data_IF_874825360494
#
_entry.id   IF_874825360494
#
_cell.length_a   1.000
_cell.length_b   1.000
_cell.length_c   1.000
_cell.angle_alpha   90.00
_cell.angle_beta   90.00
_cell.angle_gamma   90.00
#
_symmetry.space_group_name_H-M   'P 1'
#
loop_
_entity.id
_entity.type
_entity.pdbx_description
1 polymer ?
#
# COMPACT_ATOMS: atom_id res chain seq x y z
N UNK A 1 1.05 -1.44 -14.32
CA UNK A 1 -0.19 -0.93 -15.30
C UNK A 1 0.82 -0.90 -16.79
N UNK A 2 0.20 -1.70 -17.61
CA UNK A 2 0.56 -1.47 -18.99
C UNK A 2 -0.43 -1.16 -19.79
N UNK A 3 -0.69 -0.03 -20.69
CA UNK A 3 -1.90 -0.14 -22.06
C UNK A 3 -1.30 -0.79 -23.10
N UNK A 4 -2.48 -0.86 -23.96
CA UNK A 4 -2.70 -1.37 -25.15
C UNK A 4 -3.29 -0.04 -26.12
N UNK A 5 -2.50 0.10 -27.21
CA UNK A 5 -2.60 1.53 -27.83
C UNK A 5 -2.67 1.05 -29.63
N UNK A 6 -3.35 1.37 -30.05
CA UNK A 6 -3.38 1.44 -31.71
C UNK A 6 -2.13 1.92 -31.95
N UNK A 7 -1.81 3.36 -31.74
CA UNK A 7 -0.26 3.67 -32.27
C UNK A 7 0.74 3.09 -32.58
N UNK A 8 0.74 2.11 -30.99
CA UNK A 8 1.82 1.31 -31.13
C UNK A 8 1.74 -0.71 -31.88
N UNK A 9 0.48 -0.33 -32.92
CA UNK A 9 0.03 -1.30 -33.51
C UNK A 9 -0.46 -3.02 -32.39
N UNK A 10 -0.96 -2.13 -31.34
CA UNK A 10 -2.01 -3.34 -30.29
C UNK A 10 -3.05 -3.63 -30.74
N UNK A 11 -3.57 -4.49 -30.46
CA UNK A 11 -5.01 -4.88 -30.66
C UNK A 11 -5.54 -5.46 -29.15
N UNK A 12 -6.84 -5.59 -28.74
CA UNK A 12 -7.30 -5.76 -27.38
C UNK A 12 -7.59 -7.15 -27.31
N UNK A 13 -8.14 -7.25 -28.73
CA UNK A 13 -8.17 -9.08 -29.08
C UNK A 13 -6.63 -9.67 -29.19
N UNK A 14 -5.73 -9.25 -29.80
CA UNK A 14 -4.05 -9.85 -29.63
C UNK A 14 -3.71 -9.89 -27.97
N UNK A 15 -4.32 -9.18 -27.51
CA UNK A 15 -4.00 -8.76 -25.63
C UNK A 15 -4.45 -9.69 -24.98
N UNK A 16 -5.51 -9.97 -25.22
CA UNK A 16 -6.03 -11.05 -24.79
C UNK A 16 -6.26 -12.30 -25.12
N UNK A 17 -6.01 -12.44 -26.12
CA UNK A 17 -5.74 -14.31 -27.17
C UNK A 17 -4.12 -14.68 -26.69
N UNK A 18 -2.67 -13.48 -26.56
CA UNK A 18 -1.57 -14.24 -26.12
C UNK A 18 -1.35 -13.82 -24.51
N UNK A 19 -2.53 -13.74 -23.77
CA UNK A 19 -2.64 -13.61 -22.25
C UNK A 19 -3.00 -15.11 -21.89
N UNK A 20 -4.13 -15.18 -22.38
CA UNK A 20 -4.89 -16.45 -21.98
C UNK A 20 -4.93 -17.69 -22.70
N UNK A 21 -4.05 -17.71 -23.85
CA UNK A 21 -3.48 -18.50 -24.57
C UNK A 21 -4.62 -19.32 -25.47
N UNK A 22 -5.68 -18.32 -26.15
CA UNK A 22 -6.93 -18.60 -26.58
C UNK A 22 -6.24 -17.77 -28.45
N UNK A 23 -7.23 -18.50 -29.27
CA UNK A 23 -7.83 -18.15 -30.73
C UNK A 23 -8.77 -17.20 -30.31
N UNK A 24 -8.20 -15.77 -31.06
CA UNK A 24 -10.00 -15.00 -31.30
C UNK A 24 -9.57 -14.02 -32.54
N UNK A 25 -10.25 -14.21 -33.89
CA UNK A 25 -10.34 -13.20 -34.79
C UNK A 25 -10.46 -11.70 -34.02
N UNK A 26 -9.79 -11.17 -34.53
CA UNK A 26 -9.74 -9.38 -34.40
C UNK A 26 -10.76 -9.18 -35.78
N UNK A 27 -11.70 -8.58 -35.67
CA UNK A 27 -12.76 -8.60 -36.37
C UNK A 27 -12.76 -7.09 -37.07
N UNK A 28 -12.44 -6.05 -36.62
CA UNK A 28 -11.51 -5.20 -37.29
C UNK A 28 -10.25 -4.66 -38.25
N UNK A 29 -9.58 -6.00 -38.28
CA UNK A 29 -8.45 -6.12 -39.22
C UNK A 29 -8.50 -7.73 -40.00
N UNK A 30 -9.14 -8.52 -39.59
CA UNK A 30 -9.10 -9.61 -40.20
C UNK A 30 -8.08 -10.74 -39.60
N UNK A 31 -6.99 -10.20 -38.34
CA UNK A 31 -6.09 -11.14 -38.07
C UNK A 31 -6.84 -11.94 -36.96
N UNK A 32 -6.23 -13.03 -37.12
CA UNK A 32 -6.70 -14.27 -36.39
C UNK A 32 -5.16 -14.01 -35.21
N UNK A 33 -5.65 -14.13 -33.95
CA UNK A 33 -4.51 -14.52 -32.94
C UNK A 33 -4.52 -15.54 -32.21
N UNK A 34 -4.02 -16.45 -32.67
CA UNK A 34 -3.74 -18.14 -32.08
C UNK A 34 -2.87 -18.44 -31.15
N UNK A 35 -2.67 -18.22 -29.97
CA UNK A 35 -1.76 -18.55 -28.88
C UNK A 35 -2.63 -19.97 -27.95
N UNK A 36 -2.81 -20.81 -28.97
CA UNK A 36 -3.19 -22.04 -27.70
C UNK A 36 -2.31 -23.28 -27.67
N UNK A 37 -1.23 -22.90 -28.48
CA UNK A 37 0.01 -23.54 -28.42
C UNK A 37 0.89 -23.00 -27.31
N UNK A 38 0.37 -21.78 -26.89
CA UNK A 38 1.04 -21.07 -25.59
C UNK A 38 1.00 -22.20 -24.18
N UNK A 39 1.89 -22.15 -23.57
CA UNK A 39 2.41 -23.26 -22.23
C UNK A 39 2.14 -22.55 -21.06
N UNK A 40 2.19 -23.10 -19.86
CA UNK A 40 1.91 -21.97 -18.60
C UNK A 40 1.14 -20.92 -18.24
N UNK A 41 -0.26 -21.04 -19.01
CA UNK A 41 -1.23 -20.67 -18.62
C UNK A 41 -1.94 -22.07 -17.65
N UNK A 42 -2.26 -21.69 -16.28
CA UNK A 42 -2.72 -22.65 -15.51
C UNK A 42 -4.24 -22.21 -15.00
N UNK A 43 -4.86 -20.80 -16.02
CA UNK A 43 -6.35 -20.87 -15.06
C UNK A 43 -6.55 -19.55 -15.91
N UNK A 44 -7.72 -19.15 -16.81
CA UNK A 44 -8.30 -18.13 -17.30
C UNK A 44 -10.00 -17.76 -16.86
N UNK A 45 -9.83 -16.67 -16.40
CA UNK A 45 -11.25 -16.35 -16.09
C UNK A 45 -11.66 -15.31 -17.02
N UNK A 46 -12.70 -15.14 -17.30
CA UNK A 46 -13.66 -13.62 -17.67
C UNK A 46 -15.02 -12.99 -17.33
N UNK A 47 -14.63 -12.31 -16.26
CA UNK A 47 -15.56 -11.08 -15.21
C UNK A 47 -15.76 -9.71 -15.86
N UNK A 48 -17.36 -9.83 -15.51
CA UNK A 48 -17.96 -8.69 -16.07
C UNK A 48 -18.98 -8.31 -14.87
N UNK A 49 -19.46 -7.39 -14.95
CA UNK A 49 -20.51 -6.46 -14.26
C UNK A 49 -21.66 -7.56 -13.84
N UNK A 50 -22.18 -7.42 -13.20
CA UNK A 50 -23.48 -8.55 -12.77
C UNK A 50 -25.26 -8.26 -14.22
N UNK A 51 -25.08 -6.76 -14.54
CA UNK A 51 -25.64 -6.39 -15.43
C UNK A 51 -25.55 -6.19 -16.71
N UNK A 52 -24.09 -6.90 -17.13
CA UNK A 52 -23.79 -6.98 -18.15
C UNK A 52 -23.80 -8.13 -19.29
N UNK A 53 -24.52 -7.86 -20.75
CA UNK A 53 -24.84 -8.87 -21.67
C UNK A 53 -24.36 -10.18 -21.43
N UNK A 54 -25.55 -11.25 -21.84
CA UNK A 54 -25.12 -12.86 -22.09
C UNK A 54 -23.26 -12.33 -22.80
N UNK A 55 -23.52 -12.20 -23.60
CA UNK A 55 -22.18 -12.17 -24.43
C UNK A 55 -21.03 -11.78 -23.80
N UNK A 56 -21.23 -10.95 -22.61
CA UNK A 56 -19.54 -10.36 -21.82
C UNK A 56 -18.95 -12.24 -21.25
N UNK A 57 -19.84 -13.01 -21.03
CA UNK A 57 -19.53 -14.48 -20.76
C UNK A 57 -17.86 -15.12 -21.61
N UNK A 58 -18.31 -14.88 -23.10
CA UNK A 58 -17.16 -15.26 -24.32
C UNK A 58 -16.37 -13.92 -24.33
N UNK A 59 -14.80 -14.18 -24.05
CA UNK A 59 -13.40 -13.38 -24.32
C UNK A 59 -14.03 -13.03 -25.36
N UNK A 60 -14.13 -13.64 -26.45
CA UNK A 60 -13.68 -13.26 -28.15
C UNK A 60 -14.81 -12.39 -28.14
N UNK A 61 -15.88 -12.50 -27.90
CA UNK A 61 -16.99 -11.38 -28.45
C UNK A 61 -16.99 -9.91 -27.16
N UNK A 62 -16.23 -10.21 -25.93
CA UNK A 62 -15.49 -9.07 -25.36
C UNK A 62 -14.92 -8.55 -26.20
N UNK A 63 -13.88 -8.79 -26.33
CA UNK A 63 -12.70 -7.95 -27.08
C UNK A 63 -12.62 -7.09 -28.24
N UNK A 64 -13.88 -8.45 -29.12
CA UNK A 64 -14.44 -7.87 -30.45
C UNK A 64 -14.98 -6.37 -29.53
N UNK A 65 -15.85 -6.08 -28.90
CA UNK A 65 -16.62 -5.29 -28.73
C UNK A 65 -15.96 -4.12 -28.20
N UNK A 66 -14.91 -4.67 -27.38
CA UNK A 66 -14.02 -3.46 -26.94
C UNK A 66 -13.13 -2.98 -27.81
N UNK A 67 -12.65 -3.43 -28.98
CA UNK A 67 -12.16 -3.01 -30.01
C UNK A 67 -13.08 -1.82 -30.57
N UNK A 68 -14.12 -2.67 -31.09
CA UNK A 68 -15.47 -1.60 -32.23
C UNK A 68 -15.71 -0.68 -30.74
N UNK A 69 -15.52 -0.26 -29.29
CA UNK A 69 -16.21 0.59 -28.75
C UNK A 69 -15.14 2.39 -29.18
N UNK A 70 -13.97 1.91 -29.35
CA UNK A 70 -12.97 2.69 -29.80
C UNK A 70 -12.86 2.97 -31.11
N UNK A 71 -12.94 4.52 -31.32
CA UNK A 71 -13.12 5.36 -32.81
C UNK A 71 -12.00 5.83 -33.26
N UNK A 72 -10.36 5.91 -32.35
CA UNK A 72 -9.89 6.82 -32.67
C UNK A 72 -8.11 5.97 -33.10
N UNK A 73 -7.49 6.49 -33.98
CA UNK A 73 -6.33 5.47 -34.76
C UNK A 73 -5.32 5.53 -33.66
N UNK A 74 -5.48 6.20 -32.25
CA UNK A 74 -4.42 5.98 -31.65
C UNK A 74 -4.97 5.93 -30.23
N UNK A 75 -6.27 5.23 -30.49
CA UNK A 75 -7.13 4.69 -29.26
C UNK A 75 -6.43 3.76 -28.33
N UNK A 76 -6.64 3.80 -26.58
CA UNK A 76 -6.12 2.83 -25.65
C UNK A 76 -7.16 2.28 -26.09
N UNK A 77 -6.89 0.91 -25.95
CA UNK A 77 -7.67 -0.21 -26.72
C UNK A 77 -8.11 -1.15 -25.03
N UNK A 78 -7.18 -1.10 -24.37
CA UNK A 78 -7.18 -2.12 -23.25
C UNK A 78 -6.17 -1.87 -21.99
N UNK A 79 -5.86 -1.93 -20.89
CA UNK A 79 -5.09 -1.90 -19.93
C UNK A 79 -4.91 -3.39 -18.90
N UNK A 80 -3.36 -3.00 -18.57
CA UNK A 80 -3.40 -4.44 -17.86
C UNK A 80 -2.42 -4.23 -16.42
N UNK A 81 -3.36 -5.13 -15.96
CA UNK A 81 -2.32 -4.54 -14.11
C UNK A 81 -1.60 -6.46 -14.23
N UNK A 82 -0.58 -6.34 -14.54
CA UNK A 82 0.41 -7.45 -14.15
C UNK A 82 1.00 -7.43 -12.74
N UNK A 83 0.57 -9.08 -12.12
CA UNK A 83 0.66 -9.25 -10.69
C UNK A 83 1.48 -10.29 -9.80
N UNK A 84 2.15 -9.96 -9.45
CA UNK A 84 2.78 -11.51 -8.79
C UNK A 84 2.44 -11.69 -7.43
N UNK A 85 2.41 -13.27 -8.04
CA UNK A 85 1.31 -14.15 -6.77
C UNK A 85 2.29 -14.98 -5.73
N UNK A 86 2.21 -15.20 -4.70
CA UNK A 86 2.74 -15.19 -3.47
C UNK A 86 2.90 -16.74 -3.96
N UNK A 87 4.83 -16.89 -4.07
CA UNK A 87 4.85 -18.94 -4.27
C UNK A 87 3.86 -19.54 -2.35
N UNK A 88 4.28 -19.00 -1.69
CA UNK A 88 3.74 -19.88 -0.92
C UNK A 88 2.21 -20.07 -0.87
N UNK A 89 1.32 -19.24 -1.36
CA UNK A 89 -0.01 -19.74 -1.60
C UNK A 89 0.19 -20.77 -2.66
N UNK A 90 -1.12 -22.12 -2.53
CA UNK A 90 -1.23 -23.10 -3.25
C UNK A 90 -1.93 -22.53 -4.35
N UNK A 91 -1.86 -23.72 -5.89
CA UNK A 91 -2.45 -23.23 -7.06
C UNK A 91 -3.73 -22.58 -6.75
N UNK A 92 -4.88 -23.42 -6.37
CA UNK A 92 -6.16 -22.61 -5.96
C UNK A 92 -6.60 -21.60 -5.30
N UNK A 93 -4.91 -21.17 -4.52
CA UNK A 93 -5.58 -19.92 -3.54
C UNK A 93 -4.94 -18.80 -4.66
N UNK A 94 -3.90 -19.22 -5.37
CA UNK A 94 -3.15 -18.35 -6.28
C UNK A 94 -4.68 -17.91 -7.45
N UNK A 95 -5.27 -18.47 -7.76
CA UNK A 95 -6.41 -18.42 -8.38
C UNK A 95 -7.56 -17.56 -7.92
N UNK A 96 -7.63 -17.46 -6.67
CA UNK A 96 -8.88 -17.70 -5.86
C UNK A 96 -8.17 -15.98 -5.56
N UNK A 97 -7.00 -15.63 -5.19
CA UNK A 97 -6.31 -14.09 -5.16
C UNK A 97 -6.50 -13.54 -6.49
N UNK A 98 -5.87 -13.64 -7.74
CA UNK A 98 -5.99 -13.31 -8.93
C UNK A 98 -7.62 -12.77 -9.38
N UNK A 99 -8.56 -14.02 -9.19
CA UNK A 99 -9.85 -13.68 -9.34
C UNK A 99 -10.60 -12.17 -8.53
N UNK A 100 -10.25 -12.19 -7.10
CA UNK A 100 -10.69 -11.21 -6.37
C UNK A 100 -9.58 -9.94 -7.17
N UNK A 101 -8.49 -10.07 -7.16
CA UNK A 101 -7.74 -8.62 -7.87
C UNK A 101 -8.61 -8.55 -8.93
N UNK A 102 -9.38 -9.57 -10.05
CA UNK A 102 -10.35 -9.09 -11.14
C UNK A 102 -11.21 -8.32 -10.78
N UNK A 103 -12.14 -8.98 -10.09
CA UNK A 103 -13.57 -8.22 -9.46
C UNK A 103 -13.25 -7.06 -8.48
N UNK A 104 -12.03 -6.64 -8.13
CA UNK A 104 -11.41 -5.24 -7.54
C UNK A 104 -11.84 -4.35 -8.92
N UNK A 105 -11.31 -4.62 -10.07
CA UNK A 105 -10.92 -3.72 -11.34
C UNK A 105 -13.10 -3.87 -11.49
N UNK A 106 -13.43 -5.11 -11.86
CA UNK A 106 -15.01 -4.73 -11.71
C UNK A 106 -15.68 -4.22 -11.05
N UNK A 107 -15.43 -4.38 -10.12
CA UNK A 107 -16.67 -2.70 -8.63
C UNK A 107 -16.02 -1.46 -8.90
N UNK A 108 -14.33 -1.29 -9.16
CA UNK A 108 -13.77 0.22 -8.70
C UNK A 108 -14.88 0.63 -10.10
N UNK A 109 -14.36 -0.15 -11.61
CA UNK A 109 -14.24 0.85 -13.10
C UNK A 109 -15.60 0.07 -13.42
N UNK A 110 -16.50 -0.76 -13.03
CA UNK A 110 -17.71 -1.24 -13.84
C UNK A 110 -17.44 -1.80 -14.98
N UNK A 111 -16.26 -2.27 -15.42
CA UNK A 111 -15.05 -3.08 -16.72
C UNK A 111 -15.42 -4.48 -16.57
N UNK A 112 -15.21 -4.70 -17.90
CA UNK A 112 -14.95 -5.98 -18.47
C UNK A 112 -13.55 -6.66 -17.91
N UNK A 113 -13.04 -7.37 -17.64
CA UNK A 113 -12.27 -8.41 -17.34
C UNK A 113 -11.57 -9.70 -17.53
N UNK A 114 -10.55 -9.75 -18.09
CA UNK A 114 -9.54 -11.02 -18.08
C UNK A 114 -8.59 -10.96 -17.25
N UNK A 115 -8.48 -12.54 -16.36
CA UNK A 115 -7.49 -12.83 -15.65
C UNK A 115 -7.01 -13.99 -16.17
N UNK A 116 -5.37 -13.78 -16.45
CA UNK A 116 -5.09 -15.34 -16.96
C UNK A 116 -3.85 -15.17 -15.86
N UNK A 117 -3.72 -16.68 -14.99
CA UNK A 117 -2.76 -16.97 -13.69
C UNK A 117 -1.36 -17.79 -14.75
N UNK A 118 -0.47 -17.23 -14.97
CA UNK A 118 0.46 -17.91 -15.35
C UNK A 118 1.41 -18.61 -14.26
N UNK A 119 2.33 -19.87 -14.63
CA UNK A 119 2.93 -20.25 -13.95
C UNK A 119 4.80 -20.09 -14.41
N UNK A 120 5.77 -20.13 -13.55
CA UNK A 120 6.87 -19.68 -13.79
C UNK A 120 7.63 -20.12 -15.03
N UNK A 121 8.02 -19.47 -16.06
CA UNK A 121 8.65 -20.36 -16.62
C UNK A 121 9.94 -21.44 -16.87
N UNK A 122 10.18 -21.90 -17.71
CA UNK A 122 10.89 -23.68 -17.41
C UNK A 122 12.76 -22.82 -16.85
N UNK A 123 12.76 -21.76 -17.48
CA UNK A 123 14.13 -21.03 -17.34
C UNK A 123 14.01 -20.14 -16.31
N UNK A 124 13.28 -19.59 -15.93
CA UNK A 124 13.03 -18.30 -15.03
C UNK A 124 13.19 -19.25 -13.71
N UNK A 125 12.70 -18.13 -12.47
CA UNK A 125 12.41 -18.03 -11.14
C UNK A 125 11.59 -19.18 -10.84
N UNK A 126 11.50 -20.02 -9.93
CA UNK A 126 10.38 -21.20 -9.80
C UNK A 126 9.12 -20.49 -8.70
N UNK A 127 9.58 -19.18 -8.62
CA UNK A 127 8.88 -18.62 -7.37
C UNK A 127 7.86 -17.63 -8.21
N UNK A 128 8.20 -17.15 -9.58
CA UNK A 128 7.28 -16.53 -10.41
C UNK A 128 6.09 -16.36 -11.03
N UNK A 129 5.11 -17.12 -10.09
CA UNK A 129 3.94 -17.32 -10.54
C UNK A 129 3.50 -15.95 -10.48
N UNK A 130 1.99 -15.10 -11.56
CA UNK A 130 1.87 -13.98 -12.02
C UNK A 130 0.49 -14.08 -12.87
N UNK A 131 -0.17 -12.89 -12.40
CA UNK A 131 -1.42 -12.24 -12.87
C UNK A 131 -1.31 -12.01 -14.02
N UNK A 132 -1.89 -11.83 -15.01
CA UNK A 132 -2.04 -11.16 -16.04
C UNK A 132 -3.54 -10.63 -16.32
N UNK A 133 -3.76 -9.32 -15.59
CA UNK A 133 -5.05 -9.09 -15.31
C UNK A 133 -5.63 -8.00 -16.60
N UNK A 134 -6.28 -8.24 -17.61
CA UNK A 134 -6.48 -7.18 -19.01
C UNK A 134 -7.82 -6.54 -18.67
N UNK A 135 -8.29 -5.70 -18.67
CA UNK A 135 -9.04 -4.63 -18.58
C UNK A 135 -9.98 -3.74 -19.60
N UNK A 136 -10.70 -3.66 -19.96
CA UNK A 136 -11.15 -2.60 -21.05
C UNK A 136 -11.36 -1.58 -20.71
N UNK A 137 -11.37 -0.38 -21.09
CA UNK A 137 -11.20 1.17 -21.28
C UNK A 137 -12.67 2.02 -21.04
N UNK A 138 -14.00 0.90 -21.50
CA UNK A 138 -14.69 1.54 -21.23
C UNK A 138 -15.46 0.74 -20.29
N UNK A 139 -16.95 1.61 -19.87
CA UNK A 139 -17.62 0.90 -18.99
C UNK A 139 -18.69 0.15 -19.55
N UNK A 140 -18.50 -1.09 -19.44
CA UNK A 140 -19.30 -2.45 -19.36
C UNK A 140 -20.84 -2.05 -18.66
N UNK A 141 -22.28 -1.91 -19.43
CA UNK A 141 -23.27 -2.20 -18.99
C UNK A 141 -24.31 -3.11 -19.62
N UNK A 142 -25.85 -2.99 -19.24
CA UNK A 142 -26.57 -3.66 -20.22
C UNK A 142 -26.70 -3.84 -21.54
N UNK A 143 -26.02 -2.79 -22.05
CA UNK A 143 -26.38 -2.50 -23.10
C UNK A 143 -25.03 -2.68 -24.06
N UNK A 144 -24.00 -3.72 -23.50
CA UNK A 144 -22.77 -3.12 -23.47
C UNK A 144 -21.68 -2.23 -23.67
N UNK A 145 -20.62 -1.74 -24.55
CA UNK A 145 -19.63 -0.45 -23.87
C UNK A 145 -20.19 0.69 -23.99
N UNK A 146 -19.86 1.36 -23.10
CA UNK A 146 -20.68 2.80 -22.68
C UNK A 146 -19.62 3.55 -22.56
N UNK A 147 -19.51 4.60 -21.58
CA UNK A 147 -18.45 5.23 -21.30
C UNK A 147 -17.09 5.22 -21.27
N UNK A 148 -16.44 5.86 -21.80
CA UNK A 148 -14.89 5.45 -21.60
C UNK A 148 -14.58 5.99 -19.81
N UNK A 149 -14.04 5.22 -18.98
CA UNK A 149 -13.38 5.21 -17.40
C UNK A 149 -11.73 6.40 -18.08
N UNK A 150 -12.07 7.33 -17.20
CA UNK A 150 -11.16 8.35 -17.61
C UNK A 150 -9.96 8.84 -16.54
N UNK A 151 -10.48 8.08 -15.17
CA UNK A 151 -9.50 8.48 -14.07
C UNK A 151 -8.26 8.06 -14.10
N UNK A 152 -7.67 6.67 -15.19
CA UNK A 152 -6.26 6.47 -15.13
C UNK A 152 -5.86 6.92 -16.15
N UNK A 153 -6.33 8.27 -16.78
CA UNK A 153 -6.22 9.08 -18.23
C UNK A 153 -5.50 10.30 -18.06
N UNK A 154 -5.98 10.35 -16.96
CA UNK A 154 -5.85 12.04 -16.15
C UNK A 154 -4.74 12.31 -15.53
N UNK A 155 -3.76 13.11 -16.05
CA UNK A 155 -2.42 13.69 -14.76
C UNK A 155 -2.68 13.83 -13.93
N UNK A 156 -3.86 14.37 -13.47
CA UNK A 156 -4.44 15.03 -11.95
C UNK A 156 -4.56 13.85 -10.85
N UNK A 157 -5.70 13.13 -11.53
CA UNK A 157 -5.93 11.54 -10.79
C UNK A 157 -5.09 10.47 -10.70
N UNK A 158 -4.89 10.48 -12.21
CA UNK A 158 -3.55 8.72 -12.43
C UNK A 158 -2.85 8.50 -11.71
N UNK A 159 -1.88 9.82 -10.70
CA UNK A 159 -0.99 9.13 -9.85
C UNK A 159 -1.34 8.36 -8.87
N UNK A 160 -2.61 8.96 -8.65
CA UNK A 160 -3.25 8.88 -7.12
C UNK A 160 -3.97 7.33 -7.18
N UNK A 161 -4.76 7.47 -8.34
CA UNK A 161 -5.39 6.26 -8.31
C UNK A 161 -4.18 5.24 -8.48
N UNK A 162 -3.58 5.17 -9.31
CA UNK A 162 -2.51 4.19 -9.36
C UNK A 162 -1.74 3.33 -8.24
N UNK A 163 -1.69 4.64 -7.01
CA UNK A 163 -1.14 4.28 -5.69
C UNK A 163 -2.39 3.42 -5.14
N UNK A 164 -3.52 3.74 -5.19
CA UNK A 164 -4.60 3.31 -4.79
C UNK A 164 -4.66 1.96 -5.40
N UNK A 165 -4.55 1.20 -6.59
CA UNK A 165 -4.73 0.14 -7.09
C UNK A 165 -3.14 -1.03 -6.21
N UNK A 166 -2.71 0.13 -6.79
CA UNK A 166 -1.10 -0.41 -5.97
C UNK A 166 -1.41 -1.60 -3.93
N UNK A 167 -2.28 -0.32 -3.48
CA UNK A 167 -2.54 -0.11 -2.35
C UNK A 167 -3.81 -1.78 -2.04
N UNK A 168 -4.66 -1.66 -2.92
CA UNK A 168 -5.73 -2.48 -2.86
C UNK A 168 -4.73 -4.49 -3.52
N UNK A 169 -4.26 -3.84 -4.42
CA UNK A 169 -3.33 -5.34 -4.52
C UNK A 169 -2.48 -5.72 -3.18
N UNK A 170 -2.22 -4.95 -2.55
CA UNK A 170 -1.46 -5.48 -1.34
C UNK A 170 -2.14 -5.32 -0.31
N UNK A 171 -3.79 -4.98 -0.20
CA UNK A 171 -4.23 -5.43 0.90
C UNK A 171 -4.78 -6.51 0.37
N UNK A 172 -5.78 -7.12 -0.76
CA UNK A 172 -6.01 -8.21 -1.27
C UNK A 172 -5.05 -9.39 -0.70
N UNK A 173 -3.88 -9.17 -1.41
CA UNK A 173 -2.96 -10.11 -1.31
C UNK A 173 -2.21 -11.01 0.27
N UNK A 174 -1.98 -9.78 0.87
CA UNK A 174 -2.53 -9.93 2.43
C UNK A 174 -3.54 -10.36 3.01
N UNK A 175 -4.56 -10.38 2.81
CA UNK A 175 -5.57 -11.19 2.90
C UNK A 175 -5.75 -12.45 2.78
N UNK A 176 -5.21 -12.83 1.67
CA UNK A 176 -5.17 -14.01 1.18
C UNK A 176 -3.69 -15.16 1.69
N UNK A 177 -3.00 -14.34 2.24
CA UNK A 177 -1.70 -14.85 2.78
C UNK A 177 -2.27 -15.10 4.16
N UNK A 178 -3.06 -14.45 4.87
CA UNK A 178 -3.88 -14.21 6.27
C UNK A 178 -4.11 -15.44 6.27
N UNK A 179 -5.05 -15.37 5.33
CA UNK A 179 -6.26 -16.97 5.18
C UNK A 179 -5.47 -18.46 5.17
N UNK A 180 -4.65 -18.27 4.71
CA UNK A 180 -3.65 -19.58 4.06
C UNK A 180 -2.80 -19.66 5.54
N UNK A 181 -2.39 -18.88 6.52
CA UNK A 181 -1.72 -19.14 7.82
C UNK A 181 -0.66 -18.62 7.75
N UNK A 182 -0.11 -18.24 5.99
CA UNK A 182 1.46 -17.46 5.52
C UNK A 182 1.54 -16.19 6.50
N UNK A 183 2.41 -15.85 6.99
CA UNK A 183 2.93 -15.14 8.08
C UNK A 183 3.24 -14.00 7.30
N UNK A 184 4.14 -14.11 6.11
CA UNK A 184 4.82 -13.01 4.98
C UNK A 184 3.57 -12.19 4.74
N UNK A 185 3.44 -11.14 4.32
CA UNK A 185 3.33 -10.01 3.85
C UNK A 185 4.06 -9.50 2.88
N UNK A 186 3.18 -8.33 2.19
CA UNK A 186 3.27 -7.57 0.85
C UNK A 186 3.56 -6.12 1.49
N UNK A 187 4.23 -5.11 1.18
CA UNK A 187 3.83 -3.59 0.94
C UNK A 187 4.24 -3.05 0.01
N UNK A 188 3.05 -2.12 -0.46
CA UNK A 188 3.23 -1.52 -1.91
C UNK A 188 4.25 -0.14 -1.78
N UNK A 189 4.99 -0.23 -0.40
CA UNK A 189 4.86 1.36 -0.67
C UNK A 189 6.82 1.57 -0.84
N UNK A 190 7.52 2.78 -1.11
CA UNK A 190 8.31 2.39 -1.58
C UNK A 190 9.50 1.59 -0.26
N UNK A 191 10.78 1.32 -0.82
CA UNK A 191 11.49 0.79 0.32
C UNK A 191 11.99 2.08 1.40
N UNK A 192 11.97 3.13 1.06
CA UNK A 192 12.35 4.14 1.83
C UNK A 192 11.02 4.34 2.86
N UNK A 193 9.86 4.81 2.14
CA UNK A 193 9.10 5.06 3.11
C UNK A 193 8.46 3.63 4.14
N UNK A 194 8.47 2.29 3.66
CA UNK A 194 8.58 1.15 4.37
C UNK A 194 9.73 1.47 5.95
N UNK A 195 11.51 1.97 5.26
CA UNK A 195 12.26 1.55 6.11
C UNK A 195 12.18 3.26 7.38
N UNK A 196 11.09 4.53 6.60
CA UNK A 196 10.95 5.28 7.47
C UNK A 196 9.82 5.27 8.80
N UNK A 197 9.13 4.12 7.94
CA UNK A 197 7.87 3.89 9.06
C UNK A 197 8.51 2.80 10.03
N UNK A 198 9.25 1.88 9.67
CA UNK A 198 9.82 1.19 10.43
C UNK A 198 10.69 1.98 11.81
N UNK A 199 11.51 2.86 11.27
CA UNK A 199 12.34 3.25 11.84
C UNK A 199 11.21 4.41 13.32
N UNK A 200 9.88 4.74 12.68
CA UNK A 200 9.27 5.14 13.77
C UNK A 200 8.85 4.40 14.59
N UNK A 201 8.73 3.23 14.72
CA UNK A 201 8.45 2.12 15.57
C UNK A 201 9.65 1.74 16.18
N UNK A 202 10.74 1.89 16.02
CA UNK A 202 11.66 1.93 16.62
C UNK A 202 12.51 0.50 16.36
N UNK A 203 12.31 -0.11 15.15
CA UNK A 203 12.44 -1.52 14.57
C UNK A 203 13.82 -1.11 13.67
N UNK A 204 14.91 -1.31 14.50
CA UNK A 204 16.28 -0.76 13.88
C UNK A 204 16.40 -1.96 12.84
N UNK A 205 16.31 -3.43 13.11
CA UNK A 205 16.15 -4.55 11.87
C UNK A 205 15.48 -4.20 10.34
N UNK A 206 14.25 -3.78 10.96
CA UNK A 206 13.39 -3.43 9.63
C UNK A 206 14.16 -2.57 8.78
N UNK A 207 14.31 -1.81 9.65
CA UNK A 207 14.71 -0.05 8.66
C UNK A 207 16.52 -0.71 7.81
N UNK A 208 17.02 -1.32 8.55
CA UNK A 208 18.68 -2.31 8.29
C UNK A 208 17.97 -2.89 6.60
N UNK A 209 16.94 -3.28 6.44
CA UNK A 209 16.26 -4.34 5.62
C UNK A 209 15.79 -4.27 4.57
N UNK A 210 15.11 -2.87 4.91
CA UNK A 210 14.23 -1.97 4.13
C UNK A 210 15.32 -1.02 3.73
N UNK A 211 16.28 -0.05 4.08
CA UNK A 211 17.30 0.34 3.15
C UNK A 211 18.14 -0.12 2.31
N UNK A 212 17.77 -1.61 1.98
CA UNK A 212 18.51 -2.19 1.38
C UNK A 212 18.33 -1.03 -0.46
N UNK A 213 19.61 -1.84 -1.19
CA UNK A 213 19.62 -1.35 -2.63
C UNK A 213 19.01 -2.11 -3.83
N UNK A 214 18.41 -1.06 -4.35
CA UNK A 214 17.11 -2.06 -5.38
C UNK A 214 17.83 -2.57 -6.08
N UNK A 215 17.00 -3.51 -6.80
CA UNK A 215 18.08 -3.92 -8.26
C UNK A 215 17.08 -3.11 -9.13
N UNK A 216 18.05 -3.00 -10.76
CA UNK A 216 17.83 -2.50 -11.47
C UNK A 216 17.43 -3.23 -12.83
N UNK A 217 16.15 -2.76 -13.38
CA UNK A 217 15.36 -3.32 -14.02
C UNK A 217 15.95 -3.71 -15.41
N UNK A 218 16.44 -4.77 -15.67
CA UNK A 218 16.79 -5.36 -16.65
C UNK A 218 16.72 -4.99 -18.32
N UNK A 219 15.45 -5.42 -18.90
CA UNK A 219 14.83 -5.24 -19.31
C UNK A 219 14.88 -6.61 -20.46
N UNK A 220 13.80 -6.59 -21.81
CA UNK A 220 13.70 -7.86 -22.39
C UNK A 220 14.99 -8.18 -23.27
N UNK A 221 15.79 -7.64 -23.80
CA UNK A 221 17.17 -7.88 -24.25
C UNK A 221 17.97 -8.32 -23.42
N UNK A 222 18.49 -7.94 -22.31
CA UNK A 222 19.24 -8.19 -20.99
C UNK A 222 19.37 -9.99 -20.90
N UNK A 223 17.64 -9.97 -20.19
CA UNK A 223 16.70 -10.90 -20.45
C UNK A 223 17.37 -12.25 -21.19
N UNK A 224 17.04 -12.05 -22.60
CA UNK A 224 16.73 -12.88 -23.42
C UNK A 224 18.27 -13.24 -23.79
N UNK A 225 19.48 -12.26 -23.37
CA UNK A 225 21.31 -12.29 -23.55
C UNK A 225 21.39 -13.52 -22.46
N UNK A 226 21.18 -13.20 -21.21
CA UNK A 226 21.09 -14.18 -20.32
C UNK A 226 20.63 -15.23 -20.10
N UNK A 227 19.41 -15.56 -20.37
CA UNK A 227 18.31 -16.85 -20.74
C UNK A 227 19.39 -17.64 -21.64
N UNK A 228 20.35 -17.06 -22.92
CA UNK A 228 21.06 -17.85 -23.70
C UNK A 228 22.54 -17.93 -23.28
N UNK A 229 22.88 -17.97 -21.56
CA UNK A 229 23.91 -17.96 -21.12
C UNK A 229 24.87 -16.65 -21.39
N UNK A 230 24.47 -15.74 -21.93
CA UNK A 230 25.43 -14.60 -21.85
C UNK A 230 25.58 -13.82 -20.80
N UNK A 231 26.77 -13.01 -20.49
CA UNK A 231 26.70 -12.07 -19.69
C UNK A 231 26.27 -11.11 -19.73
N UNK A 232 25.30 -10.21 -18.80
CA UNK A 232 25.19 -8.62 -19.48
C UNK A 232 25.86 -7.78 -18.07
N UNK A 233 25.85 -6.61 -18.48
CA UNK A 233 26.25 -5.36 -17.66
C UNK A 233 25.21 -5.40 -16.47
N UNK A 234 24.01 -5.30 -16.84
CA UNK A 234 22.75 -5.39 -15.65
C UNK A 234 23.16 -6.56 -15.28
N UNK A 235 23.06 -7.42 -15.42
CA UNK A 235 23.48 -8.64 -14.60
C UNK A 235 24.23 -8.58 -13.68
N UNK A 236 25.40 -8.75 -14.23
CA UNK A 236 26.74 -8.44 -13.57
C UNK A 236 25.96 -7.07 -11.90
N UNK A 237 25.71 -5.82 -12.81
CA UNK A 237 24.99 -4.76 -11.25
C UNK A 237 24.35 -5.47 -11.17
N UNK A 238 23.36 -6.03 -10.89
CA UNK A 238 22.21 -6.77 -9.89
C UNK A 238 22.58 -7.95 -8.96
N UNK A 239 23.89 -8.62 -9.80
CA UNK A 239 24.46 -9.77 -8.50
C UNK A 239 25.67 -8.85 -7.84
N UNK A 240 25.99 -7.50 -8.18
CA UNK A 240 27.04 -7.07 -6.99
C UNK A 240 26.09 -6.48 -6.08
N UNK A 241 24.66 -5.64 -6.37
CA UNK A 241 23.61 -5.16 -5.56
C UNK A 241 22.95 -6.08 -4.77
N UNK A 242 22.85 -7.31 -5.32
CA UNK A 242 22.33 -8.50 -3.75
C UNK A 242 23.74 -9.17 -2.78
N UNK A 243 24.43 -9.31 -3.44
CA UNK A 243 26.19 -9.54 -2.40
C UNK A 243 26.11 -8.60 -1.46
N UNK A 244 25.92 -6.99 -1.94
CA UNK A 244 25.73 -6.13 -0.78
C UNK A 244 24.59 -5.77 -0.12
N UNK A 245 23.35 -5.86 -0.64
CA UNK A 245 21.92 -6.25 0.18
C UNK A 245 22.63 -7.82 1.64
N UNK A 246 23.12 -8.43 0.97
CA UNK A 246 22.95 -9.73 1.77
C UNK A 246 24.43 -9.53 2.61
N UNK A 247 25.53 -9.18 2.66
CA UNK A 247 26.51 -8.86 3.18
C UNK A 247 25.87 -7.64 4.68
N UNK A 248 25.54 -6.69 4.05
CA UNK A 248 24.58 -5.45 5.09
C UNK A 248 23.67 -6.33 6.22
N UNK A 249 22.70 -7.18 5.32
CA UNK A 249 21.64 -7.97 5.92
C UNK A 249 22.50 -8.79 7.67
N UNK A 250 23.24 -9.74 6.68
CA UNK A 250 23.96 -10.14 8.04
C UNK A 250 24.52 -9.36 8.96
N UNK A 251 25.60 -8.24 8.78
CA UNK A 251 25.83 -7.41 10.09
C UNK A 251 24.64 -6.82 10.57
N UNK A 252 23.82 -6.14 9.86
CA UNK A 252 22.31 -5.87 10.91
C UNK A 252 21.81 -7.29 12.14
N UNK A 253 21.90 -8.20 11.32
CA UNK A 253 21.73 -9.66 12.15
C UNK A 253 22.51 -9.29 13.29
N UNK A 254 23.85 -9.45 13.21
CA UNK A 254 24.95 -9.93 13.93
C UNK A 254 25.28 -8.51 15.12
N UNK A 255 24.62 -7.18 15.10
CA UNK A 255 23.92 -6.20 15.76
C UNK A 255 25.71 -5.50 15.56
N UNK A 256 26.25 -5.27 14.26
CA UNK A 256 27.14 -4.79 14.37
C UNK A 256 26.71 -3.22 13.67
N UNK A 257 25.45 -2.98 12.83
CA UNK A 257 24.57 -2.15 12.29
C UNK A 257 23.74 -1.18 13.51
N UNK A 258 24.67 -0.84 14.81
CA UNK A 258 23.75 -0.48 15.71
C UNK A 258 23.27 1.57 15.71
N UNK A 259 22.51 2.00 15.50
CA UNK A 259 22.14 3.12 15.69
C UNK A 259 22.29 3.63 16.98
N UNK A 260 23.50 3.92 17.44
CA UNK A 260 23.84 4.46 18.26
C UNK A 260 22.80 5.75 18.58
N UNK A 261 22.30 5.56 19.75
CA UNK A 261 20.83 6.60 19.92
C UNK A 261 21.28 7.39 21.08
N UNK A 262 22.83 6.89 21.56
CA UNK A 262 23.60 7.53 22.78
C UNK A 262 24.61 8.37 22.68
N UNK A 263 25.39 8.26 21.50
CA UNK A 263 26.26 9.07 20.67
C UNK A 263 25.82 10.13 19.96
N UNK A 264 24.78 11.18 20.28
CA UNK A 264 25.40 12.93 19.73
C UNK A 264 26.76 13.09 20.98
N UNK A 265 27.74 13.14 20.33
CA UNK A 265 28.81 13.74 20.18
C UNK A 265 28.72 14.81 20.81
N UNK A 266 28.41 15.38 21.87
CA UNK A 266 29.10 15.90 23.13
C UNK A 266 30.24 15.96 23.60
N UNK A 267 31.38 16.39 23.14
CA UNK A 267 32.64 16.33 23.93
C UNK A 267 33.40 16.94 23.54
N UNK A 268 33.97 17.71 24.19
CA UNK A 268 35.15 18.92 24.06
C UNK A 268 36.09 18.06 23.69
N UNK A 269 36.84 18.46 22.58
CA UNK A 269 38.44 18.06 22.28
C UNK A 269 39.44 17.97 23.02
N UNK A 270 39.56 16.96 24.46
CA UNK A 270 40.32 16.57 25.12
C UNK A 270 41.69 16.62 24.30
N UNK A 271 42.47 17.53 23.52
CA UNK A 271 44.17 17.49 23.48
C UNK A 271 44.99 16.32 24.28
N UNK A 272 45.45 15.62 23.71
CA UNK A 272 46.46 14.74 24.27
C UNK A 272 47.91 15.15 24.88
N UNK A 273 48.14 14.92 26.24
CA UNK A 273 49.17 15.21 26.49
C UNK A 273 50.06 14.78 26.08
N UNK A 274 51.50 14.95 26.31
CA UNK A 274 52.58 14.67 25.53
C UNK A 274 53.06 13.02 26.49
N UNK A 275 53.85 12.33 25.58
CA UNK A 275 54.44 10.71 25.93
C UNK A 275 52.75 9.56 26.04
N UNK A 276 53.43 8.67 24.90
CA UNK A 276 54.32 7.54 24.35
C UNK A 276 54.04 8.03 23.13
N UNK A 277 54.87 8.78 22.03
CA UNK A 277 55.05 8.17 20.69
C UNK A 277 56.27 7.07 20.54
N UNK A 278 55.69 5.77 20.58
CA UNK A 278 56.77 4.92 20.08
C UNK A 278 56.21 4.49 18.62
N UNK A 279 56.74 4.79 18.10
CA UNK A 279 57.06 3.61 16.61
C UNK A 279 56.23 4.11 15.58
N UNK A 280 56.37 5.27 15.10
CA UNK A 280 56.46 4.86 13.46
C UNK A 280 57.40 4.25 12.69
N UNK A 281 57.22 3.11 11.95
CA UNK A 281 57.74 1.90 11.55
C UNK A 281 57.87 0.77 12.03
N UNK A 282 56.98 -0.41 11.67
CA UNK A 282 57.09 -1.83 11.61
C UNK A 282 55.96 -3.04 11.36
N UNK A 283 55.33 -2.47 9.99
CA UNK A 283 54.96 -3.53 9.60
C UNK A 283 54.81 -3.88 7.56
N UNK A 284 56.24 -2.61 7.23
CA UNK A 284 56.58 -2.76 6.18
C UNK A 284 57.62 -4.21 6.32
N UNK A 285 57.46 -5.04 6.40
CA UNK A 285 58.26 -5.51 6.05
C UNK A 285 57.86 -6.15 4.51
N UNK A 286 58.32 -5.63 3.67
CA UNK A 286 58.47 -5.77 2.06
C UNK A 286 59.05 -6.50 2.03
N UNK A 287 58.77 -7.88 1.85
CA UNK A 287 59.91 -9.07 1.74
C UNK A 287 60.54 -8.78 0.67
N UNK A 288 61.83 -9.43 0.12
CA UNK A 288 62.20 -8.83 -0.99
C UNK A 288 62.77 -10.02 -2.05
N UNK A 289 62.39 -9.98 -3.52
CA UNK A 289 62.16 -11.03 -3.98
C UNK A 289 60.82 -11.38 -4.50
N UNK A 290 60.61 -12.60 -5.60
CA UNK A 290 59.15 -12.76 -6.20
C UNK A 290 58.06 -12.65 -5.53
N UNK A 291 58.60 -13.44 -4.59
CA UNK A 291 57.41 -13.98 -3.66
C UNK A 291 56.55 -13.09 -2.50
N UNK A 292 57.55 -12.16 -2.57
CA UNK A 292 57.09 -11.07 -1.89
C UNK A 292 56.25 -9.28 -2.08
N UNK A 293 56.95 -9.24 -3.80
CA UNK A 293 55.83 -8.98 -4.67
C UNK A 293 54.56 -9.27 -4.56
N UNK A 294 54.36 -10.48 -4.78
CA UNK A 294 52.89 -11.54 -4.83
C UNK A 294 52.30 -10.98 -3.51
N UNK A 295 52.94 -11.07 -1.80
CA UNK A 295 52.49 -10.76 -0.76
C UNK A 295 52.13 -9.45 -0.57
N UNK A 296 52.84 -8.70 -1.33
CA UNK A 296 52.57 -6.97 -1.01
C UNK A 296 51.81 -6.52 -1.99
N UNK A 297 51.18 -7.85 -2.69
CA UNK A 297 50.65 -6.79 -4.05
C UNK A 297 49.07 -7.54 -3.00
N UNK A 298 49.30 -8.66 -2.50
CA UNK A 298 48.13 -9.28 -1.95
C UNK A 298 47.62 -8.51 -0.67
N UNK A 299 48.49 -7.73 -0.05
CA UNK A 299 48.25 -7.19 1.13
C UNK A 299 47.56 -5.86 0.96
N UNK A 300 48.01 -4.89 -0.31
CA UNK A 300 47.76 -3.51 -1.19
C UNK A 300 46.07 -4.16 -1.49
N UNK A 301 45.84 -5.05 -1.86
CA UNK A 301 44.56 -5.34 -2.67
C UNK A 301 43.57 -5.90 -1.20
N UNK A 302 44.09 -6.53 -0.16
CA UNK A 302 43.21 -6.53 0.74
C UNK A 302 42.63 -5.51 1.67
N UNK A 303 43.66 -4.46 1.74
CA UNK A 303 43.46 -3.18 2.33
C UNK A 303 42.76 -2.27 1.67
N UNK A 304 42.90 -2.20 0.08
CA UNK A 304 42.27 -1.53 -0.77
C UNK A 304 40.46 -2.02 -0.76
N UNK A 305 40.09 -3.41 -0.72
CA UNK A 305 39.03 -4.43 -0.24
C UNK A 305 38.53 -4.10 1.09
N UNK A 306 39.30 -3.62 1.73
CA UNK A 306 39.04 -3.38 3.35
C UNK A 306 38.33 -1.69 3.80
N UNK A 307 39.18 -0.98 2.68
CA UNK A 307 38.51 0.38 2.44
C UNK A 307 37.43 0.59 1.75
N UNK A 308 37.22 -0.39 1.06
CA UNK A 308 36.28 0.03 0.09
C UNK A 308 34.47 -0.80 1.07
N UNK A 309 35.04 -1.81 1.35
CA UNK A 309 34.09 -2.36 2.45
C UNK A 309 33.82 -1.38 3.94
N UNK A 310 34.74 -0.80 4.43
CA UNK A 310 34.61 -0.13 4.76
C UNK A 310 33.33 1.31 4.36
N UNK A 311 33.86 1.91 3.93
CA UNK A 311 33.14 3.09 2.89
C UNK A 311 31.64 2.96 2.50
N UNK A 312 32.16 1.71 2.06
CA UNK A 312 30.35 0.87 1.71
C UNK A 312 29.35 0.90 3.19
N UNK A 313 29.77 0.65 4.24
CA UNK A 313 29.06 0.26 5.72
C UNK A 313 29.18 1.80 6.34
N UNK A 314 29.96 2.58 5.93
CA UNK A 314 29.75 3.82 6.30
C UNK A 314 28.32 4.86 5.96
N UNK A 315 28.51 4.49 4.02
CA UNK A 315 27.39 5.34 3.38
C UNK A 315 26.22 4.61 4.25
N UNK A 316 25.90 3.40 4.16
CA UNK A 316 24.69 2.69 4.54
C UNK A 316 24.36 3.11 5.74
N UNK A 317 25.29 2.99 6.84
CA UNK A 317 24.83 3.77 8.20
C UNK A 317 24.53 4.94 8.06
N UNK A 318 24.99 6.04 7.01
CA UNK A 318 24.55 6.97 6.69
C UNK A 318 23.13 7.05 6.23
N UNK A 319 22.57 6.15 5.54
CA UNK A 319 20.95 5.93 4.96
C UNK A 319 20.07 5.67 6.13
N UNK A 320 20.81 4.96 6.78
CA UNK A 320 20.35 4.66 7.99
C UNK A 320 19.59 5.64 9.04
N UNK A 321 20.77 6.52 9.40
CA UNK A 321 20.44 7.99 10.11
C UNK A 321 19.67 8.52 9.60
N UNK A 322 19.76 9.16 8.07
CA UNK A 322 18.86 9.73 7.15
C UNK A 322 17.48 9.36 7.17
N UNK A 323 17.10 7.91 7.24
CA UNK A 323 15.85 7.31 7.26
C UNK A 323 14.71 7.87 9.09
N UNK A 324 16.48 7.51 9.94
CA UNK A 324 15.77 8.11 11.07
C UNK A 324 15.46 8.81 11.39
N UNK A 325 16.36 9.90 10.89
CA UNK A 325 15.97 11.34 11.51
C UNK A 325 14.36 11.65 11.07
N UNK A 326 14.61 11.68 9.25
CA UNK A 326 13.26 11.70 8.53
C UNK A 326 12.15 10.85 9.47
N UNK A 327 11.78 9.70 9.97
CA UNK A 327 10.91 9.09 10.63
C UNK A 327 10.79 10.01 11.98
N UNK A 328 11.77 10.56 12.87
CA UNK A 328 11.50 11.41 14.07
C UNK A 328 10.70 12.72 13.35
N UNK A 329 11.51 13.39 12.64
CA UNK A 329 10.89 14.61 11.91
C UNK A 329 9.57 14.52 11.57
N UNK A 330 9.04 13.27 11.15
CA UNK A 330 7.54 12.91 10.77
C UNK A 330 7.08 12.67 11.77
N UNK A 331 7.25 12.45 12.72
CA UNK A 331 6.70 11.99 14.11
C UNK A 331 6.06 13.63 14.56
N UNK A 332 7.45 14.09 14.86
CA UNK A 332 7.03 15.73 15.47
C UNK A 332 6.63 16.45 14.61
N UNK A 333 6.05 16.00 13.57
CA UNK A 333 5.31 17.02 12.83
C UNK A 333 3.84 16.40 12.94
N UNK A 334 3.32 15.14 12.88
CA UNK A 334 2.02 15.01 14.02
C UNK A 334 1.63 15.48 15.16
N UNK A 335 2.55 15.35 16.06
CA UNK A 335 2.87 15.80 17.14
C UNK A 335 1.98 17.55 17.29
N UNK A 336 3.04 18.18 16.42
CA UNK A 336 3.07 19.77 16.44
C UNK A 336 1.42 20.40 15.47
N UNK A 337 1.16 19.05 14.55
CA UNK A 337 -0.61 19.32 13.85
C UNK A 337 -1.26 19.44 14.99
N UNK A 338 -1.33 17.91 15.69
CA UNK A 338 -1.89 17.94 16.80
C UNK A 338 -2.39 18.87 17.85
N UNK A 339 -0.98 19.62 18.32
CA UNK A 339 -0.90 20.74 19.11
C UNK A 339 -1.82 21.90 18.65
N UNK A 340 -1.58 22.03 17.66
CA UNK A 340 -2.07 22.76 16.77
C UNK A 340 -3.50 22.96 16.70
N UNK A 341 -4.03 21.83 16.22
CA UNK A 341 -5.35 21.32 16.66
C UNK A 341 -6.21 21.33 18.00
N UNK A 342 -5.41 21.44 18.76
CA UNK A 342 -6.17 21.43 20.16
C UNK A 342 -5.84 23.00 20.40
N UNK A 343 -5.08 23.48 20.43
CA UNK A 343 -4.83 24.47 20.30
C UNK A 343 -5.81 25.78 19.55
N UNK A 344 -6.44 25.25 18.74
CA UNK A 344 -7.66 26.12 17.79
C UNK A 344 -8.67 25.59 18.43
N UNK A 345 -8.86 24.44 18.83
CA UNK A 345 -10.18 23.95 19.18
C UNK A 345 -10.14 24.61 20.73
N UNK A 346 -9.41 25.01 21.52
CA UNK A 346 -9.19 25.73 23.11
C UNK A 346 -9.72 27.16 22.74
N UNK A 347 -9.21 27.92 21.79
CA UNK A 347 -9.43 29.01 21.28
C UNK A 347 -10.43 29.37 20.71
N UNK A 348 -10.99 28.45 19.88
CA UNK A 348 -12.45 28.93 19.69
C UNK A 348 -13.83 28.22 20.63
N UNK A 349 -13.27 27.39 22.03
CA UNK A 349 -14.04 27.54 22.72
C UNK A 349 -14.30 28.41 23.93
N UNK A 350 -13.18 28.78 24.07
CA UNK A 350 -13.04 30.41 25.15
C UNK A 350 -13.39 31.54 23.97
N UNK A 351 -13.05 31.64 22.92
CA UNK A 351 -13.94 32.66 21.95
C UNK A 351 -15.29 32.72 22.26
N UNK A 352 -16.24 31.46 22.24
CA UNK A 352 -17.42 31.04 22.43
C UNK A 352 -18.00 31.70 23.91
N UNK A 353 -17.19 31.25 24.88
CA UNK A 353 -17.05 31.44 26.48
C UNK A 353 -17.35 32.84 26.24
N UNK A 354 -16.72 33.95 25.89
CA UNK A 354 -16.39 35.40 25.85
C UNK A 354 -17.17 35.93 25.29
N UNK A 355 -18.07 35.14 24.40
CA UNK A 355 -19.34 35.65 23.13
C UNK A 355 -20.73 35.71 24.58
N UNK A 356 -20.54 34.24 24.92
CA UNK A 356 -21.87 34.47 25.76
C UNK A 356 -21.88 35.05 27.42
N UNK A 357 -20.37 35.75 27.84
CA UNK A 357 -20.07 36.65 28.88
C UNK A 357 -20.15 38.03 28.58
N UNK A 358 -20.49 38.49 27.29
CA UNK A 358 -20.30 39.81 26.65
C UNK A 358 -21.75 40.78 27.54
N UNK A 359 -21.78 41.47 28.41
CA UNK A 359 -22.78 42.09 28.47
C UNK A 359 -23.58 42.95 27.34
N UNK A 360 -24.73 42.64 27.11
CA UNK A 360 -25.38 43.54 26.06
C UNK A 360 -25.61 44.80 26.54
N UNK A 361 -25.02 45.93 25.85
CA UNK A 361 -24.74 47.38 26.31
C UNK A 361 -27.13 47.74 26.23
N UNK A 362 -26.89 48.22 27.87
CA UNK A 362 -27.86 49.18 27.83
C UNK A 362 -29.38 49.59 27.14
N UNK A 363 -30.20 48.51 27.05
CA UNK A 363 -31.18 49.27 26.76
C UNK A 363 -31.51 50.67 27.85
N UNK A 364 -31.51 52.01 27.68
CA UNK A 364 -32.47 52.83 28.16
C UNK A 364 -33.70 52.86 28.46
N UNK A 365 -34.17 52.41 29.75
CA UNK A 365 -35.63 52.45 30.59
C UNK A 365 -36.16 53.91 30.50
N UNK A 366 -36.76 54.93 30.25
CA UNK A 366 -37.19 55.96 30.87
C UNK A 366 -38.43 56.02 32.30
N UNK A 367 -37.56 57.06 33.47
CA UNK A 367 -38.13 57.45 34.33
C UNK A 367 -39.94 57.82 34.33
N UNK A 368 -40.78 56.62 34.96
CA UNK A 368 -41.81 57.43 35.74
C UNK A 368 -41.64 58.08 36.61
N UNK A 369 -41.75 59.32 37.14
CA UNK A 369 -42.23 59.97 38.83
C UNK A 369 -43.16 59.65 39.39
N UNK A 370 -43.30 59.15 40.72
CA UNK A 370 -44.33 59.51 41.48
C UNK A 370 -43.54 59.44 43.29
N UNK A 371 -43.40 60.54 43.27
CA UNK A 371 -43.39 60.87 45.05
C UNK A 371 -43.92 59.51 46.28
N UNK A 372 -43.58 59.21 47.45
CA UNK A 372 -43.89 59.93 48.26
C UNK A 372 -42.97 58.98 49.69
N UNK A 373 -42.47 59.14 50.31
CA UNK A 373 -42.65 58.85 52.13
C UNK A 373 -41.77 57.04 52.61
N UNK A 374 -40.89 57.39 53.07
CA UNK A 374 -40.63 57.03 54.37
C UNK A 374 -41.20 56.01 55.20
N UNK A 375 -40.57 54.61 55.48
CA UNK A 375 -41.06 53.99 56.12
C UNK A 375 -40.13 52.73 56.77
N UNK A 376 -39.99 52.53 58.33
CA UNK A 376 -39.04 52.34 58.85
C UNK A 376 -39.13 50.51 59.43
N UNK A 377 -37.72 49.97 59.52
CA UNK A 377 -38.05 48.39 60.37
C UNK A 377 -38.50 46.94 60.03
N UNK A 378 -37.45 46.69 60.30
CA UNK A 378 -37.14 45.18 60.23
C UNK A 378 -38.20 43.89 59.97
N UNK A 379 -37.82 42.73 59.73
CA UNK A 379 -38.43 41.48 60.15
C UNK A 379 -37.74 40.44 59.47
N UNK A 380 -36.92 39.59 60.11
CA UNK A 380 -37.16 38.20 60.38
C UNK A 380 -37.74 37.41 59.08
N UNK A 381 -37.17 36.28 58.89
CA UNK A 381 -36.56 34.85 58.13
C UNK A 381 -38.44 34.13 58.75
N UNK A 382 -38.84 33.31 57.30
CA UNK A 382 -38.79 32.04 57.65
C UNK A 382 -38.43 31.27 56.48
N UNK A 383 -38.58 29.90 56.57
CA UNK A 383 -37.79 28.99 55.96
C UNK A 383 -38.87 28.82 54.51
N UNK A 384 -38.45 27.75 53.62
CA UNK A 384 -39.09 27.12 52.84
C UNK A 384 -38.65 25.77 52.46
N UNK A 385 -39.63 25.02 52.19
CA UNK A 385 -39.31 23.39 51.96
C UNK A 385 -39.98 23.12 50.98
N UNK A 386 -39.29 21.79 50.31
CA UNK A 386 -39.34 21.33 49.22
C UNK A 386 -40.47 20.46 48.53
N UNK A 387 -40.89 20.45 46.96
CA UNK A 387 -41.16 19.58 46.43
C UNK A 387 -41.79 20.49 44.63
N UNK A 388 -41.09 19.96 43.64
CA UNK A 388 -40.90 18.45 43.37
C UNK A 388 -41.13 18.23 41.88
N UNK A 389 -40.43 17.32 41.27
CA UNK A 389 -40.79 16.36 40.22
C UNK A 389 -40.12 16.92 38.91
N UNK A 390 -39.58 16.56 38.10
CA UNK A 390 -39.66 16.05 36.52
C UNK A 390 -38.54 15.02 36.33
N UNK A 391 -38.49 14.06 35.36
CA UNK A 391 -37.85 12.77 35.38
C UNK A 391 -36.90 13.33 34.36
N UNK A 392 -35.37 12.12 34.13
CA UNK A 392 -34.77 12.51 33.27
C UNK A 392 -34.51 11.89 32.10
N UNK A 393 -34.67 12.77 30.90
CA UNK A 393 -34.46 12.06 29.54
C UNK A 393 -32.57 12.27 29.21
N UNK A 394 -32.19 10.79 29.22
CA UNK A 394 -31.84 10.13 28.44
C UNK A 394 -30.00 10.74 28.35
N UNK A 395 -29.11 10.32 28.76
CA UNK A 395 -27.92 10.36 28.26
C UNK A 395 -27.50 9.33 27.47
N UNK A 396 -26.89 9.99 26.13
CA UNK A 396 -26.37 9.00 25.20
C UNK A 396 -24.97 8.47 25.76
N UNK A 397 -24.80 6.89 25.25
CA UNK A 397 -23.45 6.10 25.93
C UNK A 397 -22.19 6.66 25.13
N UNK A 398 -21.09 6.90 25.72
CA UNK A 398 -20.13 7.08 25.50
C UNK A 398 -19.58 5.73 25.03
N UNK A 399 -18.72 5.27 24.04
CA UNK A 399 -18.37 3.68 24.01
C UNK A 399 -16.89 3.51 24.06
N UNK A 400 -16.87 3.87 25.69
CA UNK A 400 -15.55 3.47 26.17
C UNK A 400 -15.81 2.27 27.65
N UNK A 401 -16.77 1.91 28.12
CA UNK A 401 -16.80 0.95 29.06
C UNK A 401 -17.17 -0.36 29.01
N UNK A 402 -18.10 -1.12 28.30
CA UNK A 402 -18.67 -1.87 28.22
C UNK A 402 -17.50 -3.23 28.59
N UNK A 403 -17.91 -3.84 30.36
CA UNK A 403 -17.24 -4.86 30.69
C UNK A 403 -17.30 -6.24 29.40
N UNK A 404 -16.84 -7.21 29.43
CA UNK A 404 -16.32 -8.47 29.46
C UNK A 404 -18.06 -9.54 28.97
N UNK A 405 -19.06 -9.24 30.07
CA UNK A 405 -20.33 -9.57 30.12
C UNK A 405 -20.98 -8.89 29.57
N UNK A 406 -20.85 -7.88 29.39
CA UNK A 406 -21.77 -6.72 28.21
C UNK A 406 -21.50 -6.54 26.72
N UNK A 407 -20.01 -7.17 26.50
CA UNK A 407 -19.81 -7.64 25.04
C UNK A 407 -20.23 -8.93 24.73
N UNK A 408 -20.45 -9.58 25.54
CA UNK A 408 -20.92 -11.22 25.08
C UNK A 408 -22.59 -11.34 25.31
N UNK A 409 -23.27 -10.11 26.12
CA UNK A 409 -24.53 -10.10 25.92
C UNK A 409 -24.97 -9.42 24.21
N UNK A 410 -24.20 -8.27 24.45
CA UNK A 410 -24.10 -7.71 22.95
C UNK A 410 -24.01 -8.59 21.86
N UNK A 411 -22.62 -9.18 21.62
CA UNK A 411 -23.07 -10.64 20.27
C UNK A 411 -23.98 -11.23 20.66
N UNK A 412 -24.42 -11.60 21.93
CA UNK A 412 -25.75 -12.65 21.54
C UNK A 412 -27.18 -11.78 20.90
N UNK A 413 -26.91 -10.56 21.11
CA UNK A 413 -28.18 -9.74 20.74
C UNK A 413 -28.01 -9.41 19.45
N UNK A 414 -26.72 -9.12 18.74
CA UNK A 414 -26.28 -9.05 17.43
C UNK A 414 -26.71 -10.21 16.56
N UNK A 415 -26.33 -11.57 17.51
CA UNK A 415 -26.70 -12.94 16.52
C UNK A 415 -28.08 -12.72 16.58
N UNK A 416 -29.13 -12.43 17.53
CA UNK A 416 -30.37 -13.26 17.56
C UNK A 416 -31.31 -12.18 16.32
N UNK A 417 -31.12 -10.84 15.97
CA UNK A 417 -31.41 -9.97 14.89
C UNK A 417 -30.80 -10.54 13.54
N UNK A 418 -30.00 -11.49 13.02
CA UNK A 418 -29.27 -11.99 12.29
C UNK A 418 -30.20 -13.10 11.73
N UNK A 419 -30.89 -13.92 12.32
CA UNK A 419 -31.50 -15.25 12.40
C UNK A 419 -33.48 -14.95 12.56
N UNK A 420 -33.55 -13.43 12.85
CA UNK A 420 -35.30 -13.04 12.29
C UNK A 420 -35.37 -13.02 10.95
N UNK A 421 -34.43 -12.86 10.00
CA UNK A 421 -34.63 -11.88 9.12
C UNK A 421 -34.54 -13.35 7.64
N UNK A 422 -34.03 -14.58 7.85
CA UNK A 422 -33.86 -15.55 6.98
C UNK A 422 -34.98 -16.36 6.60
N UNK A 423 -36.32 -16.62 7.72
CA UNK A 423 -36.84 -16.99 7.99
C UNK A 423 -38.55 -16.81 7.22
N UNK A 424 -38.59 -15.78 6.08
CA UNK A 424 -39.97 -15.10 5.35
C UNK A 424 -39.70 -15.19 4.05
N UNK A 425 -39.90 -16.09 3.56
CA UNK A 425 -40.29 -16.18 2.01
C UNK A 425 -41.37 -17.61 2.01
N UNK A 426 -43.07 -16.85 1.44
CA UNK A 426 -43.74 -17.88 1.48
C UNK A 426 -43.59 -18.73 0.28
N UNK A 427 -43.96 -20.43 0.32
CA UNK A 427 -43.55 -21.46 -0.34
C UNK A 427 -45.01 -21.24 -1.52
N UNK A 428 -44.44 -21.04 -2.72
CA UNK A 428 -45.17 -20.98 -3.75
C UNK A 428 -46.01 -22.45 -4.18
N UNK A 429 -47.50 -22.59 -4.64
CA UNK A 429 -48.39 -23.77 -4.46
C UNK A 429 -48.50 -24.15 -6.17
N UNK A 430 -47.86 -25.12 -6.49
CA UNK A 430 -48.07 -26.26 -7.43
C UNK A 430 -48.97 -25.81 -8.66
N UNK A 431 -48.21 -25.67 -9.83
CA UNK A 431 -49.23 -25.99 -11.09
C UNK A 431 -49.12 -27.72 -11.32
N UNK A 432 -50.81 -27.94 -11.84
CA UNK A 432 -50.54 -29.05 -12.08
C UNK A 432 -50.56 -29.48 -13.54
N UNK A 433 -49.91 -31.13 -13.58
CA UNK A 433 -50.01 -31.44 -15.28
C UNK A 433 -50.98 -31.60 -16.21
N UNK A 434 -51.02 -31.13 -17.44
CA UNK A 434 -52.03 -31.68 -18.55
C UNK A 434 -51.69 -33.19 -18.47
N UNK A 435 -52.62 -33.70 -18.91
CA UNK A 435 -52.92 -35.35 -19.48
C UNK A 435 -53.32 -34.71 -20.69
#
# INVERSE_FOLDING_TARGET
MKVFTRAQGHTATGAAAYRAGLRILDERTGTAHDYTRRKGVVSVLTLSPDDAPEWAADPSAVWNAAERAEGRRNSCVARELEVALPSELNPDQREALARDLGLMLVERYNVAVLVAVHEPSETGDDRNHHAHILFSTRVLGPEGFGAKTTVLDKRETGKDEVRHLRAEVARLTNQHLAAAGVVCRVDHRSLRDQATSAARRGDTLAVARLSRTPQLHRGKSATALERRGQRTERGGENAAIRRDNTAVARSARAGRIGVDRSRVPSASVRRPGPAQVIGDASFNTRATGASARLLNAQATAEQERLRIERDRLRAYVRMIQEVAAEGEAQANAVVRRAQAEADRAESERLAALHARTRPTEHETVPMLDSSRRSGRKRGRRPDVEPAGRSEPMHSEENPRSLSKRQWAEKRRRERRVQTVDDNSIPSATKRPRPG
#
